data_IF_001249131159
#
_entry.id   IF_001249131159
#
_cell.length_a   1.000
_cell.length_b   1.000
_cell.length_c   1.000
_cell.angle_alpha   90.00
_cell.angle_beta   90.00
_cell.angle_gamma   90.00
#
_symmetry.space_group_name_H-M   'P 1'
#
loop_
_entity.id
_entity.type
_entity.pdbx_description
1 polymer ?
#
# COMPACT_ATOMS: atom_id res chain seq x y z
N UNK A 1 -93.69 -19.35 23.15
CA UNK A 1 -92.89 -17.57 24.03
C UNK A 1 -91.79 -18.02 24.67
N UNK A 2 -90.61 -17.65 24.23
CA UNK A 2 -89.18 -17.77 25.34
C UNK A 2 -90.00 -16.90 26.38
N UNK A 3 -89.84 -17.58 27.90
CA UNK A 3 -90.32 -17.59 28.89
C UNK A 3 -88.85 -16.41 29.27
N UNK A 4 -88.57 -15.93 29.65
CA UNK A 4 -87.56 -15.23 30.03
C UNK A 4 -87.70 -15.62 31.66
N UNK A 5 -87.13 -16.16 32.10
CA UNK A 5 -87.23 -16.91 33.70
C UNK A 5 -85.86 -16.71 34.49
N UNK A 6 -85.14 -16.51 35.24
CA UNK A 6 -84.40 -16.82 36.08
C UNK A 6 -82.89 -17.58 35.80
N UNK A 7 -83.59 -19.04 34.79
CA UNK A 7 -82.36 -19.88 34.06
C UNK A 7 -82.13 -18.58 33.01
N UNK A 8 -82.59 -18.07 32.10
CA UNK A 8 -81.76 -17.13 31.57
C UNK A 8 -80.99 -16.29 31.88
N UNK A 9 -81.01 -16.01 32.83
CA UNK A 9 -79.75 -15.01 33.74
C UNK A 9 -78.95 -15.80 34.23
N UNK A 10 -78.77 -16.76 34.78
CA UNK A 10 -77.90 -17.77 35.35
C UNK A 10 -77.33 -18.63 34.18
N UNK A 11 -77.99 -18.57 32.90
CA UNK A 11 -77.04 -18.75 31.62
C UNK A 11 -76.36 -17.88 31.16
N UNK A 12 -76.76 -16.89 31.20
CA UNK A 12 -76.24 -15.08 30.71
C UNK A 12 -75.05 -15.30 31.62
N UNK A 13 -74.98 -15.71 32.95
CA UNK A 13 -73.60 -15.05 33.66
C UNK A 13 -72.73 -16.64 33.62
N UNK A 14 -73.45 -17.19 32.92
CA UNK A 14 -72.37 -18.19 32.89
C UNK A 14 -71.16 -18.08 31.71
N UNK A 15 -72.45 -17.47 30.63
CA UNK A 15 -71.56 -17.39 29.60
C UNK A 15 -70.68 -16.58 29.95
N UNK A 16 -70.95 -15.45 30.41
CA UNK A 16 -70.24 -13.86 30.58
C UNK A 16 -68.67 -15.20 31.26
N UNK A 17 -69.08 -15.71 32.80
CA UNK A 17 -67.77 -15.72 33.07
C UNK A 17 -67.26 -16.89 32.19
N UNK A 18 -67.37 -17.71 31.12
CA UNK A 18 -66.69 -18.72 30.40
C UNK A 18 -66.09 -17.48 29.52
N UNK A 19 -66.79 -16.93 28.65
CA UNK A 19 -66.87 -15.61 28.01
C UNK A 19 -65.06 -14.73 28.78
N UNK A 20 -65.09 -14.83 29.91
CA UNK A 20 -63.66 -14.01 30.51
C UNK A 20 -62.50 -14.63 30.67
N UNK A 21 -62.75 -16.17 30.98
CA UNK A 21 -62.35 -17.55 30.72
C UNK A 21 -61.33 -17.75 29.94
N UNK A 22 -62.18 -17.91 28.92
CA UNK A 22 -61.39 -17.77 27.14
C UNK A 22 -60.89 -16.45 27.00
N UNK A 23 -61.28 -15.55 27.08
CA UNK A 23 -60.60 -14.29 26.74
C UNK A 23 -59.10 -14.45 27.20
N UNK A 24 -59.18 -14.71 28.97
CA UNK A 24 -57.75 -14.89 29.27
C UNK A 24 -56.99 -16.19 29.04
N UNK A 25 -57.49 -16.94 28.85
CA UNK A 25 -56.69 -18.69 28.61
C UNK A 25 -56.56 -18.42 26.92
N UNK A 26 -56.95 -18.36 26.24
CA UNK A 26 -57.31 -19.00 24.88
C UNK A 26 -56.80 -17.46 23.95
N UNK A 27 -57.74 -16.26 23.84
CA UNK A 27 -57.50 -15.63 23.09
C UNK A 27 -56.39 -14.52 23.18
N UNK A 28 -55.88 -14.18 24.71
CA UNK A 28 -54.88 -13.23 24.50
C UNK A 28 -53.68 -14.01 24.03
N UNK A 29 -53.28 -15.22 24.76
CA UNK A 29 -52.33 -15.96 24.10
C UNK A 29 -52.23 -16.50 23.27
N UNK A 30 -53.03 -16.41 22.01
CA UNK A 30 -52.96 -17.07 20.83
C UNK A 30 -52.49 -15.44 20.10
N UNK A 31 -52.99 -14.25 20.44
CA UNK A 31 -52.58 -13.10 19.79
C UNK A 31 -51.36 -13.07 20.07
N UNK A 32 -50.86 -13.16 21.47
CA UNK A 32 -49.31 -12.90 21.97
C UNK A 32 -48.77 -13.68 20.92
N UNK A 33 -48.45 -14.89 20.78
CA UNK A 33 -48.02 -15.62 19.27
C UNK A 33 -48.16 -15.48 17.99
N UNK A 34 -49.32 -15.16 17.73
CA UNK A 34 -49.28 -14.30 16.51
C UNK A 34 -48.41 -12.94 16.56
N UNK A 35 -48.01 -12.63 17.31
CA UNK A 35 -47.33 -11.12 17.57
C UNK A 35 -45.79 -11.03 17.42
N UNK A 36 -45.65 -12.11 17.95
CA UNK A 36 -44.33 -12.72 18.41
C UNK A 36 -43.67 -13.30 17.09
N UNK A 37 -44.55 -14.24 16.12
CA UNK A 37 -44.23 -14.64 15.11
C UNK A 37 -44.12 -13.21 13.89
N UNK A 38 -44.92 -12.60 13.81
CA UNK A 38 -44.93 -11.37 12.94
C UNK A 38 -43.68 -10.83 13.49
N UNK A 39 -43.11 -10.37 14.57
CA UNK A 39 -42.52 -9.56 15.11
C UNK A 39 -41.00 -10.25 14.61
N UNK A 40 -41.18 -12.02 15.24
CA UNK A 40 -39.67 -12.47 14.66
C UNK A 40 -39.54 -12.41 13.35
N UNK A 41 -40.31 -12.33 12.04
CA UNK A 41 -40.11 -12.92 10.50
C UNK A 41 -39.78 -11.25 10.60
N UNK A 42 -40.41 -9.85 10.83
CA UNK A 42 -39.97 -8.40 10.57
C UNK A 42 -38.70 -8.70 11.06
N UNK A 43 -38.13 -9.09 12.31
CA UNK A 43 -36.67 -8.40 12.77
C UNK A 43 -35.59 -9.65 12.11
N UNK A 44 -36.10 -11.16 11.50
CA UNK A 44 -35.56 -11.63 10.74
C UNK A 44 -34.80 -10.76 9.42
N UNK A 45 -36.08 -10.31 8.72
CA UNK A 45 -36.14 -9.56 7.38
C UNK A 45 -35.26 -8.27 7.55
N UNK A 46 -35.44 -7.15 8.47
CA UNK A 46 -34.81 -6.29 9.26
C UNK A 46 -33.00 -6.73 9.24
N UNK A 47 -32.79 -7.89 10.07
CA UNK A 47 -31.34 -8.15 10.10
C UNK A 47 -30.36 -8.61 8.99
N UNK A 48 -31.62 -9.16 8.22
CA UNK A 48 -30.50 -9.89 7.01
C UNK A 48 -30.50 -8.25 6.25
N UNK A 49 -31.22 -7.79 6.08
CA UNK A 49 -31.58 -6.08 5.20
C UNK A 49 -30.01 -5.76 5.90
N UNK A 50 -29.45 -5.14 7.41
CA UNK A 50 -28.87 -4.62 8.03
C UNK A 50 -27.13 -5.24 7.38
N UNK A 51 -27.57 -6.79 7.27
CA UNK A 51 -26.34 -7.88 7.06
C UNK A 51 -25.74 -7.38 5.57
N UNK A 52 -26.60 -7.44 4.69
CA UNK A 52 -26.27 -7.20 3.42
C UNK A 52 -25.59 -5.85 3.13
N UNK A 53 -26.35 -4.64 4.03
CA UNK A 53 -26.33 -3.37 3.78
C UNK A 53 -24.48 -3.02 4.52
N UNK A 54 -24.19 -3.60 5.55
CA UNK A 54 -23.22 -3.79 6.16
C UNK A 54 -22.13 -4.53 5.52
N UNK A 55 -22.19 -5.44 4.54
CA UNK A 55 -21.46 -6.36 3.78
C UNK A 55 -20.91 -5.75 2.22
N UNK A 56 -21.96 -5.04 1.90
CA UNK A 56 -21.92 -4.44 0.96
C UNK A 56 -20.89 -2.76 1.13
N UNK A 57 -21.20 -2.04 2.44
CA UNK A 57 -20.31 -1.08 2.30
C UNK A 57 -18.69 -1.71 3.47
N UNK A 58 -18.51 -2.98 3.67
CA UNK A 58 -17.50 -3.47 3.96
C UNK A 58 -16.88 -3.43 2.36
N UNK A 59 -17.21 -3.77 1.71
CA UNK A 59 -16.68 -4.37 0.38
C UNK A 59 -16.84 -3.60 -0.28
N UNK A 60 -17.21 -2.23 -0.14
CA UNK A 60 -16.95 -0.99 -1.00
C UNK A 60 -15.74 -0.31 -0.31
N UNK A 61 -15.70 -0.06 0.92
CA UNK A 61 -14.43 0.01 1.59
C UNK A 61 -13.43 -0.87 1.36
N UNK A 62 -13.11 -2.18 1.26
CA UNK A 62 -11.47 -3.00 0.89
C UNK A 62 -11.77 -2.79 -0.02
N UNK A 63 -12.74 -2.33 -1.34
CA UNK A 63 -12.06 -2.33 -2.61
C UNK A 63 -11.43 -0.96 -3.19
N UNK A 64 -12.13 0.24 -2.42
CA UNK A 64 -11.62 1.71 -2.40
C UNK A 64 -10.45 1.31 -1.84
N UNK A 65 -9.96 0.64 -0.58
CA UNK A 65 -8.59 0.71 0.16
C UNK A 65 -7.38 -0.23 -0.62
N UNK A 66 -8.01 -1.29 -1.61
CA UNK A 66 -7.20 -1.90 -2.37
C UNK A 66 -6.71 -1.00 -3.57
N UNK A 67 -7.66 0.34 -4.71
CA UNK A 67 -7.36 0.26 -5.36
C UNK A 67 -6.95 1.44 -5.09
N UNK A 68 -6.76 2.64 -3.64
CA UNK A 68 -5.89 3.37 -3.65
C UNK A 68 -4.72 3.00 -3.07
N UNK A 69 -4.05 1.92 -2.18
CA UNK A 69 -2.74 1.25 -2.13
C UNK A 69 -2.16 0.90 -3.42
N UNK A 70 -3.00 0.32 -4.36
CA UNK A 70 -2.48 -0.16 -5.56
C UNK A 70 -1.82 1.61 -6.29
N UNK A 71 -2.71 2.35 -6.47
CA UNK A 71 -2.26 3.67 -6.56
C UNK A 71 -1.19 4.34 -6.20
N UNK A 72 -1.08 4.05 -4.78
CA UNK A 72 -0.16 4.90 -3.93
C UNK A 72 1.48 4.15 -4.44
N UNK A 73 1.26 2.90 -4.40
CA UNK A 73 2.63 1.66 -5.00
C UNK A 73 3.06 2.14 -6.25
N UNK A 74 2.30 2.24 -7.57
CA UNK A 74 2.10 2.62 -8.69
C UNK A 74 3.23 3.72 -8.58
N UNK A 75 2.70 5.00 -7.66
CA UNK A 75 3.62 5.94 -7.58
C UNK A 75 4.58 6.03 -7.22
N UNK A 76 4.70 5.35 -5.89
CA UNK A 76 6.37 5.26 -5.46
C UNK A 76 6.85 4.39 -6.21
N UNK A 77 6.97 3.74 -6.85
CA UNK A 77 7.38 2.82 -7.80
C UNK A 77 8.19 4.11 -8.78
N UNK A 78 7.52 4.66 -9.35
CA UNK A 78 7.52 5.70 -10.28
C UNK A 78 8.37 6.70 -9.82
N UNK A 79 8.02 6.50 -8.63
CA UNK A 79 8.84 8.06 -8.06
C UNK A 79 10.32 7.18 -7.57
N UNK A 80 10.53 6.26 -7.62
CA UNK A 80 11.80 5.66 -6.80
C UNK A 80 12.40 5.42 -8.07
N UNK A 81 12.01 5.19 -9.32
CA UNK A 81 12.50 4.75 -10.71
C UNK A 81 12.78 6.06 -10.99
N UNK A 82 12.39 7.49 -11.13
CA UNK A 82 13.21 8.68 -11.47
C UNK A 82 14.31 8.83 -10.81
N UNK A 83 14.35 8.58 -9.31
CA UNK A 83 15.11 8.68 -8.39
C UNK A 83 16.16 7.56 -8.94
N UNK A 84 16.00 6.43 -8.61
CA UNK A 84 17.51 5.41 -9.12
C UNK A 84 17.76 5.92 -10.35
N UNK A 85 16.95 6.53 -11.88
CA UNK A 85 17.02 6.89 -13.21
C UNK A 85 18.47 8.26 -12.77
N UNK A 86 17.96 9.27 -11.85
CA UNK A 86 18.76 10.30 -11.32
C UNK A 86 20.07 9.80 -10.61
N UNK A 87 20.67 9.29 -9.91
CA UNK A 87 21.51 8.62 -9.06
C UNK A 87 22.18 8.18 -10.12
N UNK A 88 21.34 7.08 -11.00
CA UNK A 88 22.60 6.28 -12.13
C UNK A 88 22.85 7.69 -13.18
N UNK A 89 22.66 8.35 -13.08
CA UNK A 89 23.07 9.18 -14.11
C UNK A 89 24.40 10.41 -13.61
N UNK A 90 24.17 10.65 -11.93
CA UNK A 90 24.94 11.73 -11.29
C UNK A 90 26.14 11.13 -11.27
N UNK A 91 25.81 9.08 -11.22
CA UNK A 91 27.11 8.59 -10.76
C UNK A 91 27.80 8.30 -12.42
N UNK A 92 27.53 8.10 -13.34
CA UNK A 92 28.04 7.92 -14.65
C UNK A 92 28.89 9.20 -14.50
N UNK A 93 28.15 10.22 -14.38
CA UNK A 93 28.92 11.69 -14.82
C UNK A 93 30.43 11.80 -13.80
N UNK A 94 30.04 11.55 -12.31
CA UNK A 94 30.58 11.48 -11.83
C UNK A 94 32.23 10.34 -12.01
N UNK A 95 31.69 9.32 -12.68
CA UNK A 95 33.10 8.60 -12.72
C UNK A 95 33.83 9.08 -14.35
N UNK A 96 32.98 9.63 -15.28
CA UNK A 96 32.94 10.09 -16.02
C UNK A 96 34.32 11.39 -16.32
N UNK A 97 34.01 12.33 -14.92
CA UNK A 97 34.77 13.53 -14.71
C UNK A 97 36.03 12.72 -14.04
N UNK A 98 36.04 12.05 -13.35
CA UNK A 98 37.20 11.19 -12.07
C UNK A 98 38.03 10.39 -13.49
N UNK A 99 37.43 9.97 -14.57
CA UNK A 99 37.97 9.41 -15.36
C UNK A 99 38.72 10.46 -16.41
N UNK A 100 38.42 11.53 -16.84
CA UNK A 100 39.45 12.63 -17.20
C UNK A 100 40.20 13.55 -16.83
N UNK A 101 39.99 13.66 -15.35
CA UNK A 101 40.78 14.10 -14.09
C UNK A 101 42.07 12.92 -13.91
N UNK A 102 41.79 11.67 -14.06
CA UNK A 102 42.82 10.65 -14.15
C UNK A 102 43.70 11.07 -15.54
N UNK A 103 43.01 11.27 -16.41
CA UNK A 103 43.87 11.06 -18.10
C UNK A 103 44.36 12.65 -17.86
N UNK A 104 43.75 13.44 -17.61
CA UNK A 104 44.77 14.64 -17.36
C UNK A 104 45.75 14.65 -16.90
N UNK A 105 45.80 14.22 -15.34
CA UNK A 105 47.49 13.89 -14.45
C UNK A 105 47.92 13.00 -14.84
N UNK A 106 47.84 11.88 -15.95
CA UNK A 106 48.63 11.15 -16.44
C UNK A 106 49.09 11.66 -17.55
N UNK A 107 48.61 12.59 -18.40
CA UNK A 107 49.09 12.95 -19.82
C UNK A 107 49.97 14.15 -19.13
N UNK A 108 50.28 14.81 -17.88
CA UNK A 108 50.95 16.12 -17.19
C UNK A 108 52.27 15.30 -16.73
N UNK A 109 51.95 14.02 -16.01
CA UNK A 109 53.14 13.30 -15.44
C UNK A 109 54.19 12.85 -17.13
N UNK A 110 53.26 12.34 -18.01
CA UNK A 110 53.87 11.55 -19.13
C UNK A 110 54.75 12.97 -19.79
N UNK A 111 54.07 14.20 -20.33
CA UNK A 111 54.78 15.08 -20.21
C UNK A 111 55.88 15.73 -19.43
N UNK A 112 55.62 15.92 -17.85
CA UNK A 112 57.30 15.97 -17.17
C UNK A 112 58.27 14.72 -17.20
N UNK A 113 58.17 13.43 -17.27
CA UNK A 113 58.64 12.51 -17.45
C UNK A 113 59.93 12.65 -18.80
N UNK A 114 58.80 12.82 -19.91
CA UNK A 114 59.44 13.15 -21.33
C UNK A 114 60.49 14.11 -20.94
N UNK A 115 59.78 15.25 -20.49
CA UNK A 115 60.86 16.39 -20.35
C UNK A 115 62.74 16.30 -19.50
N UNK A 116 61.85 15.38 -18.24
CA UNK A 116 63.38 14.84 -17.54
C UNK A 116 64.02 13.71 -18.39
N UNK A 117 63.73 13.09 -18.75
CA UNK A 117 64.26 12.06 -19.99
C UNK A 117 64.92 12.81 -21.30
N UNK A 118 64.68 13.90 -21.84
CA UNK A 118 65.04 14.04 -22.63
C UNK A 118 66.37 15.55 -22.40
N UNK A 119 66.26 15.67 -20.93
CA UNK A 119 67.34 16.04 -20.23
C UNK A 119 68.63 15.30 -19.72
N UNK A 120 68.05 14.40 -19.49
CA UNK A 120 69.03 13.05 -18.92
C UNK A 120 69.88 12.34 -20.04
N UNK A 121 69.29 12.35 -21.38
CA UNK A 121 69.84 11.92 -22.69
C UNK A 121 70.80 13.22 -23.03
N UNK A 122 70.13 14.26 -22.71
CA UNK A 122 71.37 15.74 -23.21
C UNK A 122 72.43 15.49 -22.42
N UNK A 123 72.42 15.15 -21.21
CA UNK A 123 73.29 14.98 -20.52
C UNK A 123 74.69 13.92 -20.27
N UNK A 124 73.71 13.23 -20.78
CA UNK A 124 74.73 11.71 -21.24
C UNK A 124 75.47 11.64 -22.79
N UNK A 125 75.02 12.92 -23.71
CA UNK A 125 75.72 13.08 -24.64
C UNK A 125 76.71 13.34 -24.75
N UNK A 126 76.49 14.45 -24.02
CA UNK A 126 77.60 15.84 -23.52
C UNK A 126 78.70 14.90 -22.77
N UNK A 127 78.37 14.40 -21.80
CA UNK A 127 79.28 13.13 -21.33
C UNK A 127 80.13 12.19 -22.37
N UNK A 128 79.36 11.93 -23.10
CA UNK A 128 79.95 11.29 -24.09
C UNK A 128 81.08 11.94 -25.22
N UNK A 129 80.33 13.16 -25.36
CA UNK A 129 80.80 13.46 -26.36
C UNK A 129 82.50 14.35 -25.92
N UNK A 130 82.57 14.50 -24.88
CA UNK A 130 83.75 14.80 -24.01
C UNK A 130 84.82 13.44 -23.75
N UNK A 131 84.20 12.37 -23.54
CA UNK A 131 84.83 11.16 -23.16
C UNK A 131 85.66 11.16 -24.44
N UNK A 132 85.01 11.04 -25.69
CA UNK A 132 85.16 11.00 -26.92
C UNK A 132 86.58 12.15 -27.58
N UNK A 133 86.23 13.71 -27.07
CA UNK A 133 87.27 13.94 -27.37
C UNK A 133 88.39 13.92 -26.57
N UNK A 134 88.17 13.52 -25.41
CA UNK A 134 89.28 13.41 -24.64
C UNK A 134 90.47 12.35 -25.21
N UNK A 135 89.68 11.47 -25.38
CA UNK A 135 90.21 10.10 -26.47
C UNK A 135 91.19 10.85 -27.49
N UNK A 136 90.73 11.38 -28.28
CA UNK A 136 91.04 12.08 -29.91
C UNK A 136 92.31 13.20 -29.13
N UNK A 137 91.77 13.78 -28.05
CA UNK A 137 93.60 14.83 -27.77
C UNK A 137 94.20 14.41 -27.19
N UNK A 138 94.09 13.08 -26.35
CA UNK A 138 95.53 12.35 -25.67
C UNK A 138 96.11 11.56 -26.67
N UNK A 139 96.00 11.52 -27.72
CA UNK A 139 96.51 10.96 -29.21
C UNK A 139 97.88 12.38 -29.72
#
# INVERSE_FOLDING_TARGET
MLKIDFTLFILAINFVILMIILNKKLFLPLVRIMDERDSDIKGAFSKAAKFNDEAAGKNESFANSVAAEKRNSIQQQGENRKLASVSATEIVKAAQKEAEDKLSSVRDNLRQEKERASRDLALQTEALAKDIADKILKS
#
